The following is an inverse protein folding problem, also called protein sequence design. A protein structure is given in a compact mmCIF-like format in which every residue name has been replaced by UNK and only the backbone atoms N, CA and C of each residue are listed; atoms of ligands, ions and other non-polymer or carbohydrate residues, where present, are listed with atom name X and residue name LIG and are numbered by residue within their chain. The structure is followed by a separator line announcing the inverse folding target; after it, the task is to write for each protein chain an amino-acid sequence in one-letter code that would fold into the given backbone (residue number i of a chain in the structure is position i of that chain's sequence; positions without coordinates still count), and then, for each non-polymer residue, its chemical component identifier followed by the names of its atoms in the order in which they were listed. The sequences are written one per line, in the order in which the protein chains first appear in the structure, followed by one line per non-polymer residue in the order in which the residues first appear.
data_IF_999434095514
#
_entry.id   IF_999434095514
#
_cell.length_a   1.000
_cell.length_b   1.000
_cell.length_c   1.000
_cell.angle_alpha   90.00
_cell.angle_beta   90.00
_cell.angle_gamma   90.00
#
_symmetry.space_group_name_H-M   'P 1'
#
loop_
_entity.id
_entity.type
_entity.pdbx_description
1 polymer ?
#
# COMPACT_ATOMS: atom_id res chain seq x y z
N UNK A 1 8.51 25.03 13.75
CA UNK A 1 8.24 23.47 14.15
C UNK A 1 6.54 23.62 13.85
N UNK A 2 6.27 22.42 12.65
CA UNK A 2 5.00 22.27 12.20
C UNK A 2 4.18 21.81 12.97
N UNK A 3 3.24 22.00 13.08
CA UNK A 3 2.17 21.56 14.33
C UNK A 3 1.66 20.47 13.66
N UNK A 4 1.64 19.68 14.38
CA UNK A 4 0.95 17.90 14.69
C UNK A 4 -0.08 17.82 13.96
N UNK A 5 -1.00 17.53 12.69
CA UNK A 5 -1.81 17.69 12.36
C UNK A 5 -2.61 16.24 12.47
N UNK A 6 -3.82 16.09 12.88
CA UNK A 6 -4.35 14.40 13.34
C UNK A 6 -5.69 14.39 11.58
N UNK A 7 -5.39 13.71 10.82
CA UNK A 7 -6.38 13.71 10.22
C UNK A 7 -7.28 12.21 10.39
N UNK A 8 -8.85 12.28 10.20
CA UNK A 8 -9.73 10.97 10.12
C UNK A 8 -10.11 10.86 8.86
N UNK A 9 -9.81 9.22 8.74
CA UNK A 9 -10.52 8.90 7.54
C UNK A 9 -11.02 7.26 8.02
N UNK A 10 -12.05 7.11 7.00
CA UNK A 10 -12.86 5.63 7.10
C UNK A 10 -12.26 4.90 7.07
N UNK A 11 -11.94 3.70 8.29
CA UNK A 11 -11.26 2.63 7.74
C UNK A 11 -11.63 1.33 7.09
N UNK A 12 -10.91 1.19 6.33
CA UNK A 12 -11.25 -0.32 5.39
C UNK A 12 -11.15 -1.27 5.63
N UNK A 13 -9.87 -1.58 6.35
CA UNK A 13 -9.41 -2.71 6.73
C UNK A 13 -8.78 -2.55 8.35
N UNK A 14 -9.06 -2.65 9.47
CA UNK A 14 -8.75 -1.87 10.51
C UNK A 14 -7.69 -2.25 11.39
N UNK A 15 -6.74 -1.39 11.66
CA UNK A 15 -5.54 -1.90 12.43
C UNK A 15 -4.36 -0.82 12.99
N UNK A 16 -2.81 -0.84 13.14
CA UNK A 16 -2.52 0.23 13.60
C UNK A 16 -1.17 0.28 12.71
N UNK A 17 -0.87 1.44 12.20
CA UNK A 17 0.72 0.87 11.20
C UNK A 17 1.64 2.25 11.65
N UNK A 18 3.08 2.46 11.61
CA UNK A 18 3.74 3.65 11.69
C UNK A 18 5.00 3.13 11.16
N UNK A 19 5.04 4.53 10.33
CA UNK A 19 6.43 4.47 8.86
C UNK A 19 6.46 5.71 7.97
N UNK A 20 7.61 5.84 7.81
CA UNK A 20 7.81 7.08 6.95
C UNK A 20 7.06 6.88 5.73
N UNK A 21 6.34 8.06 5.31
CA UNK A 21 5.03 8.22 4.36
C UNK A 21 6.03 8.30 2.93
N UNK A 22 5.35 7.59 2.35
CA UNK A 22 6.01 8.00 0.72
C UNK A 22 3.94 8.11 0.08
N UNK A 23 4.19 9.84 -0.48
CA UNK A 23 3.05 10.41 -0.76
C UNK A 23 3.07 10.89 -2.44
N UNK A 24 2.22 10.19 -3.24
CA UNK A 24 2.23 11.00 -4.80
C UNK A 24 0.64 11.39 -4.54
N UNK A 25 0.33 11.91 -5.54
CA UNK A 25 -0.52 12.79 -6.12
C UNK A 25 -1.16 12.15 -7.64
N UNK A 26 -0.05 10.75 -7.79
CA UNK A 26 -0.50 10.02 -8.84
C UNK A 26 -1.13 8.51 -8.57
N UNK A 27 -2.10 8.09 -9.41
CA UNK A 27 -2.49 6.79 -9.18
C UNK A 27 -1.77 5.31 -9.67
N UNK A 28 -0.98 4.84 -8.19
CA UNK A 28 -0.10 3.52 -8.49
C UNK A 28 -0.61 2.32 -8.69
N UNK A 29 0.27 1.73 -10.02
CA UNK A 29 -0.42 0.58 -10.78
C UNK A 29 0.26 -0.50 -10.03
N UNK A 30 0.22 -1.43 -8.86
CA UNK A 30 0.73 -2.52 -8.17
C UNK A 30 1.23 -3.63 -9.47
N UNK A 31 -0.08 -3.97 -10.59
CA UNK A 31 0.89 -4.85 -11.21
C UNK A 31 2.00 -3.83 -12.52
N UNK A 32 2.74 -4.42 -12.02
CA UNK A 32 3.94 -3.48 -12.97
C UNK A 32 4.42 -2.52 -12.62
N UNK A 33 3.83 -1.95 -11.72
CA UNK A 33 4.75 -0.99 -10.57
C UNK A 33 5.25 -1.19 -9.74
N UNK A 34 5.06 -2.27 -9.25
CA UNK A 34 5.40 -2.76 -7.42
C UNK A 34 6.43 -4.10 -7.96
N UNK A 35 7.68 -4.12 -7.40
CA UNK A 35 8.05 -5.03 -7.15
C UNK A 35 8.22 -6.04 -5.96
N UNK A 36 7.30 -7.04 -6.19
CA UNK A 36 6.78 -7.84 -4.79
C UNK A 36 8.11 -8.43 -4.02
N UNK A 37 9.42 -8.34 -4.54
CA UNK A 37 10.55 -9.26 -3.55
C UNK A 37 11.14 -8.25 -3.15
N UNK A 38 11.22 -6.68 -3.48
CA UNK A 38 11.84 -5.86 -3.19
C UNK A 38 11.26 -4.61 -2.40
N UNK A 39 9.95 -4.80 -2.51
CA UNK A 39 9.21 -3.60 -2.62
C UNK A 39 9.25 -1.81 -2.87
N UNK A 40 9.80 -2.02 -4.09
CA UNK A 40 10.52 -0.95 -4.79
C UNK A 40 9.29 -0.48 -5.69
N UNK A 41 8.86 0.74 -6.02
CA UNK A 41 7.86 1.29 -6.51
C UNK A 41 8.89 1.34 -8.42
N UNK A 42 8.67 0.17 -9.03
CA UNK A 42 8.99 0.09 -10.38
C UNK A 42 8.79 0.78 -11.16
N UNK A 43 7.53 1.23 -11.74
CA UNK A 43 7.09 1.99 -12.41
C UNK A 43 7.89 3.56 -13.14
N UNK A 44 8.27 3.30 -13.71
CA UNK A 44 9.48 4.26 -14.08
C UNK A 44 9.03 5.53 -14.68
N UNK A 45 7.31 5.57 -14.49
CA UNK A 45 7.23 7.41 -14.93
C UNK A 45 6.50 7.13 -13.84
N UNK A 46 6.00 6.59 -12.56
CA UNK A 46 5.70 7.39 -11.94
C UNK A 46 6.59 8.26 -10.51
N UNK A 47 6.04 9.32 -9.71
CA UNK A 47 6.66 10.54 -8.90
C UNK A 47 7.39 9.73 -7.93
N UNK A 48 7.03 8.03 -7.43
CA UNK A 48 8.06 7.45 -6.24
C UNK A 48 8.67 6.35 -7.01
N UNK A 49 8.72 6.27 -8.33
CA UNK A 49 10.05 5.68 -8.89
C UNK A 49 11.07 5.42 -8.05
N UNK A 50 11.81 4.21 -7.72
CA UNK A 50 12.92 3.67 -7.47
C UNK A 50 12.95 3.91 -6.18
N UNK A 51 11.82 3.95 -5.07
CA UNK A 51 11.29 4.33 -3.46
C UNK A 51 10.93 3.21 -3.12
N UNK A 52 11.59 2.62 -2.12
CA UNK A 52 11.08 1.38 -1.31
C UNK A 52 10.05 1.84 -0.54
N UNK A 53 8.42 0.80 -0.69
CA UNK A 53 7.36 1.32 0.33
C UNK A 53 7.37 0.10 1.04
N UNK A 54 8.32 -1.08 1.38
CA UNK A 54 8.02 -1.79 2.09
C UNK A 54 8.03 -0.88 3.67
N UNK A 55 7.23 -1.57 4.01
CA UNK A 55 7.20 -1.24 5.86
C UNK A 55 7.37 0.26 6.26
N UNK A 56 6.60 0.93 4.94
CA UNK A 56 6.04 2.71 4.90
C UNK A 56 4.94 2.49 4.63
N UNK A 57 4.37 3.77 4.86
CA UNK A 57 3.08 4.22 5.21
C UNK A 57 2.79 4.90 3.34
N UNK A 58 1.94 4.73 2.45
CA UNK A 58 1.82 4.76 1.02
C UNK A 58 0.24 5.27 0.78
N UNK A 59 0.81 6.51 0.39
CA UNK A 59 -0.39 7.62 0.60
C UNK A 59 -1.01 7.83 -1.03
N UNK A 60 -1.81 7.83 -1.52
CA UNK A 60 -2.07 7.09 -2.92
C UNK A 60 -3.71 8.36 -3.29
N UNK A 61 -3.97 8.60 -4.44
CA UNK A 61 -5.48 9.22 -4.58
C UNK A 61 -6.05 7.68 -4.65
N UNK A 62 -5.74 6.71 -5.23
CA UNK A 62 -6.37 5.46 -5.45
C UNK A 62 -5.51 4.42 -6.36
N UNK A 63 -5.49 3.00 -6.32
CA UNK A 63 -4.84 2.45 -7.22
C UNK A 63 -4.81 2.08 -8.43
N UNK A 64 -4.61 1.41 -9.31
CA UNK A 64 -4.81 1.23 -11.20
C UNK A 64 -5.03 -0.37 -10.69
N UNK A 65 -5.55 -1.16 -11.75
CA UNK A 65 -5.43 -2.47 -11.99
C UNK A 65 -6.79 -3.16 -11.50
N UNK A 66 -6.02 -4.56 -11.58
CA UNK A 66 -7.64 -5.54 -10.99
C UNK A 66 -7.11 -6.52 -10.20
N UNK A 67 -7.78 -7.63 -10.20
CA UNK A 67 -7.25 -8.93 -9.05
C UNK A 67 -5.67 -9.50 -9.08
N UNK A 68 -5.28 -9.18 -10.29
CA UNK A 68 -3.74 -8.86 -9.83
C UNK A 68 -2.88 -7.71 -9.26
N UNK A 69 -3.33 -7.28 -9.52
CA UNK A 69 -2.82 -6.23 -7.96
C UNK A 69 -3.12 -6.52 -6.60
N UNK A 70 -4.46 -7.62 -6.14
CA UNK A 70 -4.78 -8.52 -5.21
C UNK A 70 -3.31 -9.20 -5.07
N UNK A 71 -3.09 -10.12 -5.88
CA UNK A 71 -1.70 -11.22 -6.30
C UNK A 71 -0.49 -10.47 -5.74
N UNK A 72 -0.32 -9.45 -6.30
CA UNK A 72 0.91 -8.74 -6.38
C UNK A 72 1.26 -8.23 -4.59
N UNK A 73 0.40 -7.35 -3.91
CA UNK A 73 0.16 -7.26 -2.77
C UNK A 73 0.13 -8.34 -1.99
N UNK A 74 -0.67 -9.48 -1.69
CA UNK A 74 -0.57 -10.76 -1.55
C UNK A 74 0.81 -11.29 -1.67
N UNK A 75 1.50 -11.30 -2.08
CA UNK A 75 2.92 -12.18 -2.47
C UNK A 75 3.74 -10.73 -1.87
N UNK A 76 3.81 -10.09 -1.76
CA UNK A 76 4.90 -8.89 -1.16
C UNK A 76 4.41 -8.71 0.52
N UNK A 77 3.13 -8.92 0.95
CA UNK A 77 2.72 -9.40 2.38
C UNK A 77 3.60 -10.77 2.80
N UNK A 78 3.31 -11.89 2.06
CA UNK A 78 4.59 -13.15 1.97
C UNK A 78 5.86 -12.88 1.82
N UNK A 79 6.08 -12.20 1.36
CA UNK A 79 7.75 -11.56 1.33
C UNK A 79 8.08 -10.70 2.20
N UNK A 80 7.14 -10.31 3.42
CA UNK A 80 7.75 -9.01 4.44
C UNK A 80 8.43 -8.17 3.87
N UNK A 81 7.51 -7.48 2.57
CA UNK A 81 8.07 -5.91 1.64
C UNK A 81 6.65 -5.52 1.35
N UNK A 82 5.92 -5.33 1.80
CA UNK A 82 4.44 -4.80 1.69
C UNK A 82 4.83 -3.45 1.76
N UNK A 83 3.99 -2.42 1.90
CA UNK A 83 3.23 -1.35 2.44
C UNK A 83 3.02 -1.77 4.22
N UNK A 84 3.86 -0.99 5.01
CA UNK A 84 2.40 -1.12 6.52
C UNK A 84 1.64 -0.44 6.48
N UNK A 85 1.24 0.19 5.99
CA UNK A 85 -0.55 1.29 5.24
C UNK A 85 -0.61 2.12 4.42
N UNK A 86 -1.44 1.72 4.19
CA UNK A 86 -2.50 2.54 2.87
C UNK A 86 -3.11 3.71 3.38
N UNK A 87 -3.38 4.86 2.47
CA UNK A 87 -4.64 5.43 2.91
C UNK A 87 -3.95 5.85 1.25
N UNK A 88 -5.95 5.98 0.84
CA UNK A 88 -6.81 6.35 -0.05
C UNK A 88 -7.39 7.69 -0.39
N UNK A 89 -7.73 8.49 -0.93
CA UNK A 89 -9.20 9.39 -1.36
C UNK A 89 -10.20 8.63 -1.36
N UNK A 90 -10.72 7.40 -2.10
CA UNK A 90 -11.59 6.47 -1.77
C UNK A 90 -11.04 4.99 -1.66
N UNK A 91 -12.20 4.29 -1.53
CA UNK A 91 -12.06 2.66 -1.09
C UNK A 91 -11.27 1.65 -2.26
N UNK A 92 -10.88 0.88 -1.79
CA UNK A 92 -10.48 0.48 -3.06
C UNK A 92 -10.38 -1.40 -2.61
N UNK A 93 -11.47 -2.23 -3.55
CA UNK A 93 -11.77 -3.43 -3.04
C UNK A 93 -10.35 -4.30 -3.53
N UNK A 94 -9.85 -3.98 -3.99
CA UNK A 94 -8.29 -4.80 -4.37
C UNK A 94 -7.12 -4.54 -3.33
N UNK A 95 -7.36 -3.14 -2.66
CA UNK A 95 -6.59 -3.68 -1.83
C UNK A 95 -6.81 -4.18 -0.04
N UNK A 96 -8.40 -3.86 -0.28
CA UNK A 96 -8.47 -4.50 1.02
C UNK A 96 -8.82 -6.25 1.35
N UNK A 97 -9.52 -6.63 -0.53
CA UNK A 97 -8.95 -8.07 -0.47
C UNK A 97 -7.50 -8.92 -0.01
N UNK A 98 -6.58 -7.92 -0.68
CA UNK A 98 -5.39 -8.66 -0.62
C UNK A 98 -4.94 -8.42 0.85
N UNK A 99 -4.99 -7.68 1.75
CA UNK A 99 -5.05 -7.54 3.44
C UNK A 99 -5.82 -8.32 3.88
N UNK A 100 -7.26 -8.18 3.91
CA UNK A 100 -8.21 -9.89 4.28
C UNK A 100 -7.21 -10.78 4.29
N UNK A 101 -7.42 -11.13 3.09
CA UNK A 101 -6.76 -12.67 2.57
C UNK A 101 -5.16 -12.48 3.09
N UNK A 102 -4.55 -11.55 3.44
CA UNK A 102 -3.03 -11.85 4.11
C UNK A 102 -3.40 -12.60 5.50
N UNK A 103 -4.02 -11.49 6.34
CA UNK A 103 -4.39 -11.64 7.68
C UNK A 103 -4.85 -13.12 7.63
N UNK A 104 -5.69 -13.82 7.02
CA UNK A 104 -5.92 -15.22 6.84
C UNK A 104 -4.84 -15.95 6.75
N UNK A 105 -4.11 -15.86 5.65
CA UNK A 105 -3.23 -16.91 4.75
C UNK A 105 -2.13 -16.74 5.93
N UNK A 106 -1.68 -15.36 6.10
CA UNK A 106 -0.08 -15.15 6.94
C UNK A 106 0.22 -14.73 8.10
N UNK A 107 -1.10 -14.74 9.11
CA UNK A 107 -1.52 -14.06 10.57
C UNK A 107 -0.52 -12.26 10.02
N UNK A 108 -0.94 -12.10 9.03
CA UNK A 108 -0.01 -10.47 8.44
C UNK A 108 -0.73 -9.79 7.80
N UNK A 109 -1.54 -8.23 8.32
CA UNK A 109 -2.29 -7.68 7.41
C UNK A 109 -1.41 -6.50 7.16
N UNK A 110 -2.38 -4.87 6.68
CA UNK A 110 -1.87 -3.76 6.76
C UNK A 110 -2.99 -2.97 7.03
N UNK A 111 -3.17 -1.67 7.87
CA UNK A 111 -4.44 -1.16 7.96
C UNK A 111 -4.41 -0.36 6.27
N UNK A 112 -5.97 0.32 5.79
CA UNK A 112 -6.27 0.75 4.84
C UNK A 112 -7.10 1.78 5.35
#
# INVERSE_FOLDING_TARGET
MGSKQRIAGELVVAGTAAGITLASSEPLSFWGGYDQRTGEIIDRRHPLSGSISANRILVLPYTRGSSTSTAILLESVRAGVAPAGLVTDRADVFLSLASVVAGEMYEASFPI
#
